data_IF_024281716074
#
_entry.id   IF_024281716074
#
_cell.length_a   1.000
_cell.length_b   1.000
_cell.length_c   1.000
_cell.angle_alpha   90.00
_cell.angle_beta   90.00
_cell.angle_gamma   90.00
#
_symmetry.space_group_name_H-M   'P 1'
#
loop_
_entity.id
_entity.type
_entity.pdbx_description
1 polymer ?
#
# COMPACT_ATOMS: atom_id res chain seq x y z
N UNK A 1 -17.80 -4.40 -15.32
CA UNK A 1 -17.69 -4.10 -14.21
C UNK A 1 -16.27 -3.46 -14.25
N UNK A 2 -16.30 -2.35 -12.63
CA UNK A 2 -14.86 -1.85 -12.78
C UNK A 2 -14.12 -2.78 -12.17
N UNK A 3 -12.64 -3.09 -12.36
CA UNK A 3 -11.65 -3.79 -11.79
C UNK A 3 -11.44 -2.30 -10.38
N UNK A 4 -10.80 -3.46 -9.47
CA UNK A 4 -10.66 -2.40 -8.02
C UNK A 4 -9.50 -3.02 -7.60
N UNK A 5 -8.39 -1.46 -7.42
CA UNK A 5 -6.92 -1.66 -6.83
C UNK A 5 -7.07 -0.85 -5.70
N UNK A 6 -6.24 -1.24 -4.63
CA UNK A 6 -5.76 -0.88 -3.12
C UNK A 6 -4.53 -0.81 -3.69
N UNK A 7 -3.89 0.49 -3.23
CA UNK A 7 -2.69 1.23 -3.73
C UNK A 7 -2.15 1.30 -2.08
N UNK A 8 -1.10 0.35 -1.50
CA UNK A 8 -0.92 1.13 0.07
C UNK A 8 1.05 1.14 0.09
N UNK A 9 0.85 2.57 0.40
CA UNK A 9 2.30 3.00 1.28
C UNK A 9 2.44 2.13 2.39
N UNK A 10 3.39 1.38 2.18
CA UNK A 10 3.72 0.31 3.21
C UNK A 10 4.37 0.43 4.28
N UNK A 11 5.53 1.63 4.18
CA UNK A 11 5.89 2.30 5.38
C UNK A 11 4.91 2.90 6.27
N UNK A 12 3.99 3.90 5.35
CA UNK A 12 3.47 4.63 6.26
C UNK A 12 2.33 3.71 7.35
N UNK A 13 1.98 2.27 6.62
CA UNK A 13 1.07 1.81 7.14
C UNK A 13 1.56 1.21 8.48
N UNK A 14 3.25 0.56 8.31
CA UNK A 14 4.06 0.05 9.54
C UNK A 14 3.82 1.41 10.26
N UNK A 15 4.57 2.18 10.40
CA UNK A 15 4.81 3.77 10.88
C UNK A 15 2.99 3.81 11.95
N UNK A 16 2.14 3.55 11.33
CA UNK A 16 0.45 4.06 11.88
C UNK A 16 0.09 2.31 13.04
N UNK A 17 1.29 1.50 13.34
CA UNK A 17 1.11 0.23 14.07
C UNK A 17 1.72 0.39 15.08
N UNK A 18 1.99 0.28 16.53
CA UNK A 18 2.70 0.15 17.50
C UNK A 18 3.22 -0.84 17.69
N UNK A 19 3.05 -1.93 17.38
CA UNK A 19 3.10 -3.51 17.44
C UNK A 19 4.64 -3.54 15.91
N UNK A 20 3.90 -2.89 14.43
CA UNK A 20 5.13 -3.17 13.84
C UNK A 20 5.70 -1.86 13.81
N UNK A 21 5.82 -1.11 14.30
CA UNK A 21 6.63 0.07 14.61
C UNK A 21 7.70 -0.59 15.28
N UNK A 22 7.20 -1.52 16.34
CA UNK A 22 8.08 -1.71 17.18
C UNK A 22 9.11 -3.16 16.69
N UNK A 23 8.30 -3.49 16.29
CA UNK A 23 9.40 -4.32 15.24
C UNK A 23 10.55 -4.53 14.22
N UNK A 24 9.79 -3.04 13.36
CA UNK A 24 10.37 -1.85 12.50
C UNK A 24 11.83 -1.90 13.14
N UNK A 25 12.11 -1.47 14.37
CA UNK A 25 13.06 -1.17 14.71
C UNK A 25 14.16 -2.02 15.22
N UNK A 26 13.66 -3.14 15.72
CA UNK A 26 14.35 -4.25 15.58
C UNK A 26 14.81 -5.16 14.07
N UNK A 27 13.71 -5.14 13.26
CA UNK A 27 14.00 -6.30 11.94
C UNK A 27 13.01 -5.39 10.95
N UNK A 28 13.47 -5.16 10.06
CA UNK A 28 12.21 -4.18 9.20
C UNK A 28 11.59 -5.28 8.09
N UNK A 29 12.38 -6.05 7.57
CA UNK A 29 11.97 -6.98 7.10
C UNK A 29 10.65 -7.91 7.63
N UNK A 30 10.92 -8.00 8.93
CA UNK A 30 10.04 -9.03 9.80
C UNK A 30 8.65 -8.36 9.61
N UNK A 31 8.41 -7.12 10.24
CA UNK A 31 7.55 -5.88 9.66
C UNK A 31 6.95 -5.69 8.56
N UNK A 32 7.67 -5.82 7.34
CA UNK A 32 6.93 -5.98 5.95
C UNK A 32 6.35 -7.71 5.66
N UNK A 33 6.93 -8.23 6.27
CA UNK A 33 6.08 -9.84 6.39
C UNK A 33 5.08 -9.35 7.29
N UNK A 34 4.76 -8.77 8.02
CA UNK A 34 3.55 -9.08 8.95
C UNK A 34 2.53 -8.25 8.46
N UNK A 35 3.41 -7.08 8.13
CA UNK A 35 2.68 -6.41 7.44
C UNK A 35 1.41 -6.95 6.05
N UNK A 36 2.25 -7.50 5.19
CA UNK A 36 1.93 -8.42 4.35
C UNK A 36 1.30 -9.41 4.35
N UNK A 37 1.02 -10.29 5.67
CA UNK A 37 0.44 -11.13 5.47
C UNK A 37 -1.11 -10.22 6.43
N UNK A 38 -1.45 -9.98 6.89
CA UNK A 38 -2.39 -8.97 7.40
C UNK A 38 -3.24 -8.62 6.07
N UNK A 39 -2.52 -8.16 5.10
CA UNK A 39 -3.16 -7.66 3.57
C UNK A 39 -3.60 -8.83 3.14
N UNK A 40 -3.05 -9.23 2.76
CA UNK A 40 -3.30 -11.19 2.41
C UNK A 40 -4.61 -11.61 2.89
N UNK A 41 -4.99 -11.56 4.26
CA UNK A 41 -5.85 -11.94 4.82
C UNK A 41 -6.45 -11.04 4.13
N UNK A 42 -6.91 -9.40 4.30
CA UNK A 42 -7.94 -8.72 3.90
C UNK A 42 -8.45 -9.49 2.60
N UNK A 43 -7.21 -9.56 1.77
CA UNK A 43 -7.33 -9.73 0.36
C UNK A 43 -8.82 -10.77 0.16
N UNK A 44 -8.48 -11.81 0.82
CA UNK A 44 -9.12 -12.78 0.78
C UNK A 44 -10.69 -12.87 0.98
N UNK A 45 -11.07 -11.70 1.54
CA UNK A 45 -12.30 -10.82 1.72
C UNK A 45 -13.36 -10.41 0.79
N UNK A 46 -11.75 -9.26 0.29
CA UNK A 46 -12.78 -8.61 -0.72
C UNK A 46 -12.45 -8.39 -2.06
N UNK A 47 -11.40 -9.01 -2.68
CA UNK A 47 -10.59 -9.29 -3.52
C UNK A 47 -10.45 -8.27 -4.73
N UNK A 48 -9.87 -6.95 -4.41
CA UNK A 48 -8.84 -6.11 -4.70
C UNK A 48 -8.10 -6.54 -4.97
N UNK A 49 -7.29 -5.76 -6.18
CA UNK A 49 -6.18 -6.10 -7.01
C UNK A 49 -5.08 -5.28 -5.85
N UNK A 50 -4.34 -6.00 -4.82
CA UNK A 50 -3.33 -5.25 -3.85
C UNK A 50 -2.32 -4.93 -4.13
N UNK A 51 -1.77 -4.07 -4.28
CA UNK A 51 -0.58 -3.32 -4.30
C UNK A 51 0.27 -2.37 -3.17
N UNK A 52 1.47 -3.72 -2.77
CA UNK A 52 1.56 -3.07 -1.34
C UNK A 52 3.47 -2.31 -1.96
N UNK A 53 3.62 -0.72 -1.59
CA UNK A 53 4.96 0.25 -2.06
C UNK A 53 5.48 0.00 -1.05
N UNK A 54 7.24 -0.76 -0.73
CA UNK A 54 8.14 0.11 -0.29
C UNK A 54 8.91 1.41 -0.51
N UNK A 55 9.36 2.00 -0.39
CA UNK A 55 10.22 3.06 -0.32
C UNK A 55 11.77 2.36 0.02
N UNK A 56 12.55 2.57 -1.18
CA UNK A 56 13.95 2.18 -1.32
C UNK A 56 14.15 3.11 -1.88
N UNK A 57 14.12 4.50 -1.66
CA UNK A 57 14.88 5.78 -2.06
C UNK A 57 16.82 5.75 -1.64
N UNK A 58 17.12 5.28 -0.12
CA UNK A 58 18.42 5.02 -0.24
C UNK A 58 19.15 4.19 -0.69
N UNK A 59 18.80 3.44 -1.34
CA UNK A 59 19.34 1.72 -1.61
C UNK A 59 19.55 2.40 -3.03
N UNK A 60 20.73 0.96 -3.23
CA UNK A 60 20.91 1.37 -4.96
C UNK A 60 20.03 0.17 -5.64
N UNK A 61 19.78 0.13 -6.82
CA UNK A 61 19.31 -0.71 -7.95
C UNK A 61 17.88 -0.22 -8.17
N UNK A 62 17.24 -0.78 -8.94
CA UNK A 62 16.06 -0.92 -9.86
C UNK A 62 15.00 -0.95 -8.74
N UNK A 63 13.72 -0.75 -9.55
CA UNK A 63 12.52 -1.28 -9.15
C UNK A 63 12.52 -2.95 -9.24
N UNK A 64 12.03 -3.21 -8.07
CA UNK A 64 11.75 -4.83 -7.81
C UNK A 64 10.54 -5.09 -7.26
N UNK A 65 9.61 -6.13 -7.72
CA UNK A 65 8.33 -6.67 -7.63
C UNK A 65 8.09 -8.46 -7.39
N UNK A 66 7.46 -8.10 -6.35
CA UNK A 66 7.42 -9.44 -5.82
C UNK A 66 5.83 -9.70 -6.03
N UNK A 67 5.35 -10.85 -5.67
CA UNK A 67 4.44 -11.37 -5.55
C UNK A 67 4.10 -12.68 -4.16
N UNK A 68 3.78 -11.82 -3.24
CA UNK A 68 3.39 -12.82 -1.84
C UNK A 68 2.05 -12.82 -1.76
N UNK A 69 1.20 -14.07 -1.61
CA UNK A 69 0.13 -14.55 -1.03
C UNK A 69 -0.97 -13.64 -1.34
N UNK A 70 -0.34 -12.95 -2.85
CA UNK A 70 -1.74 -12.38 -4.00
C UNK A 70 -1.65 -11.20 -3.56
N UNK A 71 -0.66 -10.40 -3.05
CA UNK A 71 -0.20 -9.16 -2.99
C UNK A 71 0.43 -8.57 -3.95
N UNK A 72 0.97 -7.94 -4.91
CA UNK A 72 1.68 -7.31 -5.15
C UNK A 72 2.41 -6.46 -4.05
N UNK A 73 3.76 -6.66 -4.23
CA UNK A 73 4.81 -5.99 -3.42
C UNK A 73 5.93 -5.40 -4.33
N UNK A 74 5.93 -4.03 -4.07
CA UNK A 74 6.98 -3.45 -5.02
C UNK A 74 8.13 -2.59 -4.18
N UNK A 75 9.49 -2.45 -4.56
CA UNK A 75 10.32 -1.89 -3.93
C UNK A 75 11.17 -0.78 -4.99
N UNK A 76 10.66 0.69 -4.50
CA UNK A 76 11.01 1.28 -5.95
C UNK A 76 12.56 1.41 -5.70
N UNK A 77 13.00 2.04 -6.84
CA UNK A 77 14.34 2.29 -7.29
C UNK A 77 15.11 3.32 -6.79
N UNK A 78 16.66 3.40 -6.72
CA UNK A 78 17.16 4.37 -6.10
C UNK A 78 16.67 5.62 -6.22
N UNK A 79 16.97 6.28 -5.45
CA UNK A 79 15.81 7.84 -5.75
C UNK A 79 14.53 8.13 -6.08
N UNK A 80 13.86 6.92 -6.06
CA UNK A 80 12.29 7.16 -6.15
C UNK A 80 12.00 7.04 -4.79
N UNK A 81 11.00 8.41 -4.20
CA UNK A 81 10.13 7.75 -3.29
C UNK A 81 8.64 6.93 -3.28
N UNK A 82 8.48 6.21 -1.94
CA UNK A 82 6.82 5.46 -2.64
C UNK A 82 5.50 6.57 -2.90
N UNK A 83 6.15 7.72 -2.67
CA UNK A 83 4.94 8.94 -2.77
C UNK A 83 4.94 9.04 -4.23
N UNK A 84 6.07 9.08 -5.01
CA UNK A 84 6.40 9.29 -6.37
C UNK A 84 6.35 8.16 -6.85
N UNK A 85 6.08 7.29 -6.91
CA UNK A 85 5.96 5.58 -7.57
C UNK A 85 4.26 5.55 -7.29
N UNK A 86 3.45 5.68 -6.39
CA UNK A 86 2.42 5.75 -6.28
C UNK A 86 1.67 6.83 -7.36
N UNK A 87 1.83 8.21 -7.40
CA UNK A 87 1.37 9.31 -8.06
C UNK A 87 1.73 8.63 -9.30
N UNK A 88 2.80 8.39 -9.80
CA UNK A 88 3.31 7.65 -11.55
C UNK A 88 1.83 6.35 -11.42
N UNK A 89 2.21 5.08 -10.68
CA UNK A 89 1.20 4.19 -10.89
C UNK A 89 0.02 5.01 -11.27
N UNK A 90 -0.39 5.52 -10.50
CA UNK A 90 -1.98 5.61 -10.18
C UNK A 90 -2.48 6.79 -11.65
N UNK A 91 -1.53 7.28 -12.12
CA UNK A 91 -1.77 8.11 -13.17
C UNK A 91 -1.78 7.12 -14.33
N UNK A 92 -0.64 6.15 -14.62
CA UNK A 92 -0.75 5.13 -15.39
C UNK A 92 -1.66 4.49 -15.50
N UNK A 93 -2.63 3.66 -14.15
CA UNK A 93 -3.55 2.74 -14.18
C UNK A 93 -4.98 3.34 -14.31
N UNK A 94 -5.00 4.80 -14.15
CA UNK A 94 -6.52 5.36 -14.42
C UNK A 94 -7.05 5.60 -15.39
N UNK A 95 -8.44 5.13 -14.98
CA UNK A 95 -9.49 4.98 -16.00
C UNK A 95 -10.40 5.02 -15.08
N UNK A 96 -11.31 5.91 -15.20
CA UNK A 96 -12.43 6.14 -14.22
C UNK A 96 -13.57 5.47 -15.02
N UNK A 97 -13.83 5.34 -15.53
CA UNK A 97 -15.14 4.41 -16.48
C UNK A 97 -14.94 2.76 -15.88
N UNK A 98 -13.51 2.74 -15.70
CA UNK A 98 -13.02 1.13 -15.98
C UNK A 98 -12.48 0.49 -14.10
N UNK A 99 -12.10 1.89 -13.58
CA UNK A 99 -11.36 1.48 -12.47
C UNK A 99 -11.54 1.93 -11.67
N UNK A 100 -11.31 1.87 -10.26
CA UNK A 100 -11.91 2.01 -9.63
C UNK A 100 -10.58 1.59 -8.43
N UNK A 101 -9.96 2.88 -7.75
CA UNK A 101 -8.42 2.84 -7.34
C UNK A 101 -8.72 3.67 -5.95
N UNK A 102 -8.17 3.06 -5.13
CA UNK A 102 -8.14 3.33 -3.71
C UNK A 102 -6.83 3.44 -3.08
N UNK A 103 -5.99 4.74 -2.51
CA UNK A 103 -4.87 4.89 -2.43
C UNK A 103 -4.82 4.80 -0.45
N UNK A 104 -3.78 4.10 0.39
CA UNK A 104 -3.76 4.19 1.42
C UNK A 104 -2.49 4.65 2.11
N UNK A 105 -2.74 5.58 2.74
CA UNK A 105 -1.50 6.75 2.86
C UNK A 105 -2.06 7.94 4.10
N UNK A 106 -1.30 8.06 5.02
CA UNK A 106 -1.73 8.99 5.90
C UNK A 106 -0.83 10.63 5.48
N UNK A 107 -0.32 10.17 4.23
CA UNK A 107 0.92 11.58 3.77
C UNK A 107 -0.01 12.46 3.25
N UNK A 108 -0.34 14.01 3.82
CA UNK A 108 -0.79 14.94 3.43
C UNK A 108 -0.45 15.17 2.22
N UNK A 109 1.08 15.28 1.81
CA UNK A 109 1.71 15.96 0.70
C UNK A 109 0.71 15.22 -0.55
N UNK A 110 0.86 13.44 -0.53
CA UNK A 110 0.46 12.33 -1.62
C UNK A 110 -1.04 12.97 -1.90
N UNK A 111 -1.85 13.74 -0.95
CA UNK A 111 -3.51 13.88 -1.25
C UNK A 111 -3.44 14.59 -2.76
N UNK A 112 -2.84 15.65 -2.93
CA UNK A 112 -3.27 16.66 -3.45
C UNK A 112 -3.08 15.68 -5.21
N UNK A 113 -1.88 14.97 -5.00
CA UNK A 113 -2.02 14.07 -6.25
C UNK A 113 -2.70 13.42 -6.72
N UNK A 114 -3.32 12.64 -5.68
CA UNK A 114 -4.31 11.39 -5.20
C UNK A 114 -5.48 12.09 -6.19
N UNK A 115 -5.89 12.79 -5.39
CA UNK A 115 -7.41 13.89 -5.75
C UNK A 115 -7.25 14.08 -7.33
N UNK A 116 -6.26 14.98 -7.64
CA UNK A 116 -5.99 15.31 -9.26
C UNK A 116 -5.73 14.29 -9.95
N UNK A 117 -5.99 12.72 -9.84
CA UNK A 117 -6.50 12.06 -10.79
C UNK A 117 -7.40 11.48 -10.61
N UNK A 118 -8.20 11.72 -9.86
CA UNK A 118 -9.28 10.75 -9.49
C UNK A 118 -9.57 9.27 -8.78
N UNK A 119 -8.64 9.05 -8.16
CA UNK A 119 -8.36 8.22 -7.38
C UNK A 119 -8.84 8.44 -5.64
N UNK A 120 -9.53 7.32 -4.88
CA UNK A 120 -10.16 7.85 -3.80
C UNK A 120 -8.67 7.46 -2.71
N UNK A 121 -8.78 7.94 -1.31
CA UNK A 121 -8.00 7.56 -0.20
C UNK A 121 -8.40 7.52 0.56
N UNK A 122 -8.22 6.30 1.63
CA UNK A 122 -8.01 6.20 2.84
C UNK A 122 -7.45 6.00 3.50
N UNK A 123 -7.12 6.97 5.06
CA UNK A 123 -5.77 6.81 5.90
C UNK A 123 -5.24 5.17 6.44
N UNK A 124 -4.12 5.42 6.48
CA UNK A 124 -3.48 3.99 6.96
C UNK A 124 -3.94 3.66 8.88
N UNK A 125 -4.70 4.80 9.19
CA UNK A 125 -5.33 4.55 10.59
C UNK A 125 -6.91 3.78 10.23
N UNK A 126 -7.64 4.01 9.17
CA UNK A 126 -8.90 3.83 8.85
C UNK A 126 -8.17 2.63 8.36
N UNK A 127 -7.63 1.80 6.99
CA UNK A 127 -7.01 0.23 6.61
C UNK A 127 -6.52 -0.67 8.21
N UNK A 128 -5.94 0.11 8.87
CA UNK A 128 -5.88 -0.59 10.10
C UNK A 128 -7.21 -1.07 10.82
N UNK A 129 -8.42 -0.03 11.13
CA UNK A 129 -9.27 -0.33 11.96
C UNK A 129 -10.38 -1.64 10.71
N UNK A 130 -10.25 -1.33 9.81
CA UNK A 130 -11.04 -2.47 8.76
C UNK A 130 -10.18 -3.28 8.43
N UNK A 131 -8.99 -3.73 8.72
CA UNK A 131 -8.40 -5.38 8.54
C UNK A 131 -8.15 -5.55 9.97
N UNK A 132 -8.42 -5.37 11.20
CA UNK A 132 -8.43 -5.48 12.84
C UNK A 132 -10.56 -5.90 12.67
N UNK A 133 -11.00 -5.02 12.11
CA UNK A 133 -12.34 -5.17 11.92
C UNK A 133 -12.69 -6.79 11.24
N UNK A 134 -12.33 -6.78 10.27
CA UNK A 134 -12.32 -8.51 9.36
C UNK A 134 -12.04 -9.21 10.08
N UNK A 135 -10.54 -9.47 10.63
CA UNK A 135 -9.74 -10.48 11.08
C UNK A 135 -10.92 -11.06 12.27
N UNK A 136 -11.52 -10.37 12.96
CA UNK A 136 -12.24 -10.56 14.25
C UNK A 136 -13.61 -11.76 13.52
N UNK A 137 -14.13 -11.18 12.50
CA UNK A 137 -15.34 -11.82 11.66
C UNK A 137 -14.83 -13.19 11.29
N UNK A 138 -13.53 -13.50 11.14
CA UNK A 138 -13.06 -15.00 11.10
C UNK A 138 -12.47 -15.61 11.47
#
# INVERSE_FOLDING_TARGET
MKERYLIIDGYNMIGQSPTLSAIAKENLEEARIQLIDAIANYNAVISDEIICVFDAYDQSGVEREYMYHGVKTIFTKEKETADSFIERYVYELYDKHTKHITVVTSDMSEQHAIFGSGAYRISSREMWRDLKRKMKLM
#
